data_IF_979037355697
#
_entry.id   IF_979037355697
#
_cell.length_a   1.000
_cell.length_b   1.000
_cell.length_c   1.000
_cell.angle_alpha   90.00
_cell.angle_beta   90.00
_cell.angle_gamma   90.00
#
_symmetry.space_group_name_H-M   'P 1'
#
loop_
_entity.id
_entity.type
_entity.pdbx_description
1 polymer ?
#
# COMPACT_ATOMS: atom_id res chain seq x y z
N UNK A 1 1.50 -4.14 6.32
CA UNK A 1 2.38 -3.57 4.97
C UNK A 1 3.20 -5.15 4.63
N UNK A 2 3.03 -5.73 3.26
CA UNK A 2 3.72 -7.32 3.08
C UNK A 2 4.98 -6.60 2.49
N UNK A 3 5.87 -7.63 3.14
CA UNK A 3 7.74 -7.58 2.93
C UNK A 3 7.99 -9.14 1.94
N UNK A 4 8.74 -8.74 1.23
CA UNK A 4 8.77 -9.70 0.16
C UNK A 4 10.51 -10.01 0.63
N UNK A 5 11.13 -11.23 0.69
CA UNK A 5 12.57 -11.03 0.89
C UNK A 5 12.62 -12.68 -0.07
N UNK A 6 13.66 -12.51 -0.87
CA UNK A 6 13.77 -13.57 -1.89
C UNK A 6 15.72 -13.65 -2.29
N UNK A 7 16.12 -14.32 -1.77
CA UNK A 7 17.56 -14.81 -1.39
C UNK A 7 17.63 -16.28 -1.21
N UNK A 8 18.85 -17.15 -2.14
CA UNK A 8 18.69 -18.70 -2.06
C UNK A 8 19.69 -18.88 -0.51
N UNK A 9 20.51 -18.41 -0.62
CA UNK A 9 21.48 -18.50 0.81
C UNK A 9 20.81 -18.23 1.84
N UNK A 10 20.51 -19.27 2.57
CA UNK A 10 19.57 -19.13 4.28
C UNK A 10 20.46 -18.25 4.96
N UNK A 11 21.81 -18.06 5.09
CA UNK A 11 22.73 -16.99 6.04
C UNK A 11 22.14 -15.77 5.77
N UNK A 12 22.05 -15.52 4.10
CA UNK A 12 21.84 -14.21 4.08
C UNK A 12 20.48 -13.88 4.26
N UNK A 13 19.47 -14.55 3.87
CA UNK A 13 17.93 -14.36 4.10
C UNK A 13 17.83 -14.17 5.20
N UNK A 14 18.41 -15.11 6.35
CA UNK A 14 18.10 -14.84 8.04
C UNK A 14 18.39 -13.74 8.69
N UNK A 15 19.85 -13.03 8.02
CA UNK A 15 20.36 -11.70 7.86
C UNK A 15 19.37 -10.83 7.57
N UNK A 16 19.14 -10.90 6.71
CA UNK A 16 17.98 -9.68 6.03
C UNK A 16 16.81 -9.59 6.81
N UNK A 17 16.72 -11.09 6.97
CA UNK A 17 14.85 -10.53 7.90
C UNK A 17 15.12 -10.21 9.11
N UNK A 18 16.27 -10.72 9.93
CA UNK A 18 16.70 -9.96 10.88
C UNK A 18 16.84 -8.44 11.17
N UNK A 19 17.51 -7.90 10.17
CA UNK A 19 17.27 -6.48 10.11
C UNK A 19 16.22 -5.68 9.75
N UNK A 20 14.52 -6.29 8.83
CA UNK A 20 13.83 -5.84 8.40
C UNK A 20 13.19 -5.92 9.56
N UNK A 21 13.14 -7.03 10.46
CA UNK A 21 12.06 -7.41 11.74
C UNK A 21 12.51 -6.55 12.94
N UNK A 22 13.74 -6.12 12.95
CA UNK A 22 14.22 -4.79 13.66
C UNK A 22 13.69 -3.44 13.70
N UNK A 23 14.08 -3.02 12.63
CA UNK A 23 13.07 -1.85 11.94
C UNK A 23 11.50 -2.01 12.31
N UNK A 24 11.49 -2.91 11.79
CA UNK A 24 9.65 -2.38 11.70
C UNK A 24 8.98 -2.53 13.35
N UNK A 25 10.10 -3.20 14.32
CA UNK A 25 9.75 -3.72 15.37
C UNK A 25 10.12 -2.40 16.37
N UNK A 26 10.70 -1.47 15.93
CA UNK A 26 11.52 0.01 16.63
C UNK A 26 10.76 0.49 15.97
N UNK A 27 10.05 0.70 14.65
CA UNK A 27 9.39 1.79 14.09
C UNK A 27 7.83 1.58 14.59
N UNK A 28 7.33 0.88 14.93
CA UNK A 28 6.13 -0.14 15.67
C UNK A 28 5.45 -0.43 14.44
N UNK A 29 5.79 -0.64 12.94
CA UNK A 29 4.86 -0.68 11.97
C UNK A 29 4.53 -2.70 11.62
N UNK A 30 3.24 -2.83 11.51
CA UNK A 30 2.63 -4.15 11.73
C UNK A 30 2.65 -4.45 9.90
N UNK A 31 4.01 -5.57 10.03
CA UNK A 31 4.01 -6.19 9.31
C UNK A 31 4.50 -7.58 9.04
N UNK A 32 3.89 -8.26 7.44
CA UNK A 32 3.66 -9.75 6.97
C UNK A 32 5.18 -9.69 6.67
N UNK A 33 6.06 -10.49 7.16
CA UNK A 33 7.37 -10.88 6.52
C UNK A 33 7.40 -12.39 5.41
N UNK A 34 7.47 -12.07 4.52
CA UNK A 34 7.66 -13.71 4.07
C UNK A 34 8.98 -13.91 3.02
N UNK A 35 9.79 -15.11 3.21
CA UNK A 35 11.29 -15.18 3.16
C UNK A 35 11.23 -16.34 2.17
N UNK A 36 12.05 -16.28 1.16
CA UNK A 36 11.55 -17.49 -0.60
C UNK A 36 13.55 -17.59 -0.52
N UNK A 37 13.54 -18.93 -0.75
CA UNK A 37 14.97 -19.34 -1.41
C UNK A 37 15.21 -19.41 -2.84
N UNK A 38 13.76 -19.65 -3.36
CA UNK A 38 14.25 -18.80 -4.93
C UNK A 38 12.89 -18.21 -5.62
N UNK A 39 12.95 -17.46 -6.69
CA UNK A 39 11.72 -16.88 -7.32
C UNK A 39 10.50 -17.22 -7.67
N UNK A 40 10.81 -18.89 -8.25
CA UNK A 40 9.42 -19.22 -8.18
C UNK A 40 8.62 -19.46 -6.90
N UNK A 41 9.14 -19.79 -5.62
CA UNK A 41 8.27 -20.27 -4.59
C UNK A 41 7.68 -18.53 -4.20
N UNK A 42 8.47 -17.48 -4.59
CA UNK A 42 7.48 -16.15 -4.39
C UNK A 42 6.72 -15.51 -5.03
N UNK A 43 7.12 -16.16 -6.31
CA UNK A 43 5.74 -15.80 -8.24
C UNK A 43 4.36 -16.47 -7.58
N UNK A 44 4.63 -17.28 -7.13
CA UNK A 44 3.40 -18.38 -6.73
C UNK A 44 2.33 -17.64 -6.14
N UNK A 45 2.87 -16.37 -4.88
CA UNK A 45 1.64 -15.69 -4.11
C UNK A 45 1.89 -14.00 -4.81
N UNK A 46 3.56 -13.82 -5.42
CA UNK A 46 3.66 -12.19 -5.85
C UNK A 46 3.09 -11.41 -4.91
N UNK A 47 2.91 -11.19 -4.23
CA UNK A 47 2.13 -10.29 -2.91
C UNK A 47 3.15 -9.76 -1.79
N UNK A 48 3.52 -8.82 -2.21
CA UNK A 48 4.46 -7.72 -1.67
C UNK A 48 4.23 -6.16 -1.66
N UNK A 49 4.77 -5.32 -1.08
CA UNK A 49 4.31 -4.04 -1.13
C UNK A 49 5.89 -3.63 -1.25
N UNK A 50 6.69 -4.06 -0.81
CA UNK A 50 8.04 -3.88 -0.41
C UNK A 50 8.95 -5.26 -0.74
N UNK A 51 9.95 -5.46 -2.03
CA UNK A 51 10.37 -6.71 -2.09
C UNK A 51 11.90 -6.33 -2.00
N UNK A 52 12.85 -7.59 -1.36
CA UNK A 52 14.15 -7.79 -1.08
C UNK A 52 14.38 -8.49 -1.99
N UNK A 53 15.32 -8.50 -3.33
CA UNK A 53 15.38 -9.35 -4.05
C UNK A 53 17.09 -9.53 -3.85
N UNK A 54 17.74 -10.49 -3.98
CA UNK A 54 18.60 -10.72 -4.65
C UNK A 54 19.14 -10.92 -6.38
N UNK A 55 20.07 -10.62 -6.86
CA UNK A 55 20.32 -10.18 -8.31
C UNK A 55 20.86 -11.44 -8.70
N UNK A 56 21.59 -12.24 -7.72
CA UNK A 56 22.07 -13.62 -8.82
C UNK A 56 21.56 -14.56 -8.11
N UNK A 57 20.78 -15.27 -8.14
CA UNK A 57 20.15 -16.36 -7.08
C UNK A 57 20.29 -17.83 -7.90
N UNK A 58 20.51 -19.15 -7.09
CA UNK A 58 20.63 -20.48 -7.28
C UNK A 58 20.32 -20.74 -8.36
N UNK A 59 20.65 -21.81 -9.17
CA UNK A 59 20.50 -22.79 -10.52
C UNK A 59 20.36 -21.38 -11.51
N UNK A 60 21.03 -20.34 -11.50
CA UNK A 60 20.93 -19.48 -12.92
C UNK A 60 19.39 -18.58 -12.85
N UNK A 61 18.84 -18.36 -11.56
CA UNK A 61 17.51 -17.81 -11.64
C UNK A 61 18.38 -16.03 -11.69
N UNK A 62 17.58 -15.10 -12.18
CA UNK A 62 18.28 -13.94 -12.34
C UNK A 62 17.24 -13.66 -11.90
N UNK A 63 17.76 -12.20 -10.75
CA UNK A 63 16.44 -11.37 -10.01
C UNK A 63 15.80 -10.45 -10.66
N UNK A 64 16.77 -9.77 -11.86
CA UNK A 64 16.06 -9.04 -12.89
C UNK A 64 15.20 -9.76 -13.80
N UNK A 65 14.95 -11.08 -14.13
CA UNK A 65 14.11 -11.28 -14.63
C UNK A 65 12.97 -11.62 -13.78
N UNK A 66 13.18 -12.21 -12.75
CA UNK A 66 11.82 -12.05 -11.45
C UNK A 66 11.35 -10.48 -11.52
N UNK A 67 12.23 -9.26 -11.56
CA UNK A 67 11.55 -8.50 -11.07
C UNK A 67 10.84 -7.63 -12.62
N UNK A 68 11.29 -8.34 -13.76
CA UNK A 68 10.06 -7.89 -15.30
C UNK A 68 9.12 -8.70 -15.17
N UNK A 69 9.03 -9.95 -14.47
CA UNK A 69 7.76 -10.62 -14.77
C UNK A 69 6.47 -9.92 -13.46
N UNK A 70 7.07 -9.31 -12.20
CA UNK A 70 6.39 -8.67 -11.38
C UNK A 70 5.75 -7.43 -12.25
N UNK A 71 6.57 -6.77 -12.50
CA UNK A 71 6.27 -5.55 -12.87
C UNK A 71 5.33 -5.22 -14.13
N UNK A 72 5.57 -6.50 -15.21
CA UNK A 72 4.57 -6.87 -16.57
C UNK A 72 3.24 -7.39 -16.09
N UNK A 73 3.22 -8.00 -14.57
CA UNK A 73 1.75 -7.83 -14.23
C UNK A 73 1.53 -7.47 -13.43
N UNK A 74 1.46 -6.07 -13.56
CA UNK A 74 1.01 -4.64 -13.16
C UNK A 74 1.50 -4.37 -11.36
N UNK A 75 2.15 -4.89 -11.12
CA UNK A 75 2.18 -5.05 -9.46
C UNK A 75 2.74 -3.65 -9.06
N UNK A 76 2.61 -3.20 -8.22
CA UNK A 76 2.88 -1.99 -7.45
C UNK A 76 3.73 -2.34 -6.76
N UNK A 77 4.27 -3.49 -6.42
CA UNK A 77 5.31 -3.75 -5.56
C UNK A 77 6.96 -2.48 -5.62
N UNK A 78 7.35 -2.26 -4.47
CA UNK A 78 8.68 -1.34 -5.17
C UNK A 78 9.61 -2.77 -4.78
N UNK A 79 10.54 -2.33 -5.66
CA UNK A 79 12.01 -3.78 -5.38
C UNK A 79 13.48 -2.95 -5.33
N UNK A 80 13.99 -3.44 -3.86
CA UNK A 80 15.44 -2.88 -3.71
C UNK A 80 15.82 -4.41 -4.16
N UNK A 81 17.02 -4.24 -4.72
CA UNK A 81 18.27 -5.31 -4.81
C UNK A 81 18.99 -5.75 -3.54
N UNK A 82 19.20 -6.44 -3.47
CA UNK A 82 20.04 -6.63 -2.50
C UNK A 82 21.54 -7.54 -3.63
N UNK A 83 22.47 -6.96 -3.48
CA UNK A 83 23.68 -7.93 -4.09
C UNK A 83 25.12 -7.66 -3.58
N UNK A 84 25.99 -8.35 -3.68
CA UNK A 84 27.55 -8.17 -3.37
C UNK A 84 27.84 -7.54 -4.66
N UNK A 85 27.71 -7.71 -5.89
CA UNK A 85 28.09 -6.96 -7.28
C UNK A 85 27.70 -5.30 -7.82
N UNK A 86 28.01 -4.66 -6.82
CA UNK A 86 27.87 -3.04 -6.92
C UNK A 86 27.31 -2.64 -8.77
N UNK A 87 28.47 -3.14 -9.55
CA UNK A 87 28.83 -3.14 -11.20
C UNK A 87 27.26 -3.42 -11.58
N UNK A 88 26.25 -4.41 -10.94
CA UNK A 88 25.43 -4.76 -11.91
C UNK A 88 24.43 -3.88 -11.67
N UNK A 89 24.21 -2.86 -10.68
CA UNK A 89 23.09 -1.79 -10.55
C UNK A 89 22.93 -0.75 -11.88
N UNK A 90 24.04 -1.04 -12.78
CA UNK A 90 23.24 -0.57 -14.08
C UNK A 90 22.41 -1.00 -14.92
N UNK A 91 21.94 -2.33 -14.43
CA UNK A 91 21.46 -2.71 -15.34
C UNK A 91 19.67 -2.74 -14.55
N UNK A 92 20.05 -1.87 -13.74
CA UNK A 92 18.46 -1.64 -13.27
C UNK A 92 17.50 -0.61 -13.60
N UNK A 93 18.20 0.30 -14.40
CA UNK A 93 16.68 1.06 -14.97
C UNK A 93 16.25 0.56 -16.19
N UNK A 94 16.29 -1.09 -16.02
CA UNK A 94 15.30 -1.60 -16.80
C UNK A 94 13.65 -1.83 -16.33
N UNK A 95 14.40 -1.94 -15.11
CA UNK A 95 13.31 -2.71 -14.34
C UNK A 95 12.87 -1.41 -13.01
N UNK A 96 13.13 0.11 -12.95
CA UNK A 96 12.97 0.89 -12.24
C UNK A 96 13.26 0.84 -10.72
N UNK A 97 14.18 -0.26 -10.71
CA UNK A 97 14.15 -0.54 -9.41
C UNK A 97 13.77 0.63 -7.91
N UNK A 98 13.70 0.21 -7.14
CA UNK A 98 13.51 1.23 -6.25
C UNK A 98 14.73 1.62 -5.45
N UNK A 99 15.60 0.75 -4.78
CA UNK A 99 16.61 0.99 -4.31
C UNK A 99 17.82 -0.21 -4.85
N UNK A 100 19.12 0.05 -4.98
CA UNK A 100 20.00 -1.21 -4.47
C UNK A 100 20.81 -1.03 -3.38
N UNK A 101 21.01 -1.95 -2.73
CA UNK A 101 21.77 -2.33 -1.46
C UNK A 101 22.60 -3.33 -1.50
N UNK A 102 23.92 -3.12 -1.17
CA UNK A 102 25.16 -4.16 -1.25
C UNK A 102 25.04 -4.41 0.70
N UNK A 103 25.00 -5.50 0.29
CA UNK A 103 24.77 -6.99 0.82
C UNK A 103 25.87 -6.28 2.40
N UNK A 104 26.91 -5.85 2.06
CA UNK A 104 27.89 -5.47 2.56
C UNK A 104 27.66 -4.63 3.79
N UNK A 105 26.56 -3.67 3.46
CA UNK A 105 25.88 -2.45 3.95
C UNK A 105 24.50 -2.39 4.00
N UNK A 106 23.97 -3.99 4.78
CA UNK A 106 22.74 -3.88 5.40
C UNK A 106 22.19 -2.82 6.26
N UNK A 107 22.57 -1.77 6.88
CA UNK A 107 22.58 -0.92 7.24
C UNK A 107 21.56 0.27 6.54
N UNK A 108 21.40 0.30 5.19
CA UNK A 108 21.00 0.74 4.20
C UNK A 108 19.58 0.46 3.82
N UNK A 109 18.98 -0.92 4.66
CA UNK A 109 17.67 -1.58 4.73
C UNK A 109 16.77 -0.71 5.31
N UNK A 110 17.39 0.50 6.11
CA UNK A 110 16.73 1.26 7.28
C UNK A 110 15.93 2.82 6.28
N UNK A 111 16.91 2.97 5.29
CA UNK A 111 17.24 3.77 4.64
C UNK A 111 15.96 3.69 3.24
N UNK A 112 16.00 2.18 2.78
CA UNK A 112 15.20 2.11 2.29
C UNK A 112 13.99 1.95 2.61
N UNK A 113 13.59 1.54 3.74
CA UNK A 113 12.19 1.79 4.33
C UNK A 113 11.59 2.89 4.35
N UNK A 114 12.79 3.92 5.27
CA UNK A 114 12.32 4.94 5.35
C UNK A 114 12.02 5.69 3.84
N UNK A 115 12.53 5.83 3.44
CA UNK A 115 12.37 6.45 1.50
C UNK A 115 11.07 5.84 1.00
N UNK A 116 10.98 4.30 1.33
CA UNK A 116 9.76 3.24 1.55
C UNK A 116 8.07 4.18 1.38
N UNK A 117 8.59 4.48 3.49
CA UNK A 117 7.03 5.11 3.78
C UNK A 117 6.91 6.45 3.51
N UNK A 118 7.98 7.33 3.12
CA UNK A 118 7.82 8.76 2.34
C UNK A 118 7.58 8.14 1.02
N UNK A 119 7.46 7.51 0.37
CA UNK A 119 6.36 7.07 -0.77
C UNK A 119 5.54 7.14 -0.57
N UNK A 120 4.89 6.12 0.45
CA UNK A 120 3.79 5.88 0.84
C UNK A 120 2.91 6.96 1.39
N UNK A 121 3.22 7.85 2.01
CA UNK A 121 2.82 8.99 2.84
C UNK A 121 2.50 10.36 1.61
N UNK A 122 3.17 10.26 0.23
CA UNK A 122 3.36 11.09 -1.02
C UNK A 122 2.11 10.48 -1.50
N UNK A 123 2.06 8.89 -1.56
CA UNK A 123 1.10 8.03 -2.76
C UNK A 123 -0.72 8.38 -1.88
N UNK A 124 -0.57 8.69 -0.66
CA UNK A 124 -1.84 9.58 0.13
C UNK A 124 -2.13 10.60 0.35
N UNK A 125 -1.71 11.53 -0.87
CA UNK A 125 -1.67 12.79 -1.25
C UNK A 125 -2.57 12.72 -2.54
N UNK A 126 -4.17 12.94 -2.73
CA UNK A 126 -4.73 13.21 -4.55
C UNK A 126 -4.98 15.04 -4.13
N UNK A 127 -5.32 15.38 -5.77
CA UNK A 127 -5.59 16.62 -5.87
C UNK A 127 -7.11 16.29 -6.83
N UNK A 128 -7.55 17.20 -6.26
CA UNK A 128 -8.87 17.92 -6.96
C UNK A 128 -9.55 19.46 -7.16
N UNK A 129 -9.79 19.47 -8.37
CA UNK A 129 -10.08 20.84 -8.34
C UNK A 129 -11.70 21.64 -7.48
N UNK A 130 -11.57 22.53 -6.77
CA UNK A 130 -12.86 23.04 -6.28
C UNK A 130 -13.31 23.66 -6.85
N UNK A 131 -14.89 24.22 -6.57
CA UNK A 131 -16.02 24.27 -6.97
C UNK A 131 -15.29 26.15 -7.77
N UNK A 132 -14.55 26.45 -7.59
CA UNK A 132 -13.43 27.91 -7.99
C UNK A 132 -12.38 27.00 -9.08
N UNK A 133 -12.08 25.78 -9.44
CA UNK A 133 -11.48 25.37 -10.32
C UNK A 133 -10.00 25.28 -9.76
N UNK A 134 -9.94 26.00 -8.50
CA UNK A 134 -8.73 26.00 -7.37
C UNK A 134 -8.18 24.43 -7.44
N UNK A 135 -6.41 24.11 -7.50
CA UNK A 135 -6.32 22.74 -7.40
C UNK A 135 -6.04 22.65 -5.81
N UNK A 136 -6.75 21.87 -5.03
CA UNK A 136 -6.85 21.42 -3.81
C UNK A 136 -5.98 20.12 -3.52
N UNK A 137 -5.58 20.08 -2.24
CA UNK A 137 -4.64 18.58 -2.33
C UNK A 137 -5.20 18.19 -1.06
N UNK A 138 -5.44 17.17 -1.13
CA UNK A 138 -6.42 16.17 0.14
C UNK A 138 -4.98 15.21 0.52
N UNK A 139 -5.28 15.38 1.92
CA UNK A 139 -4.56 13.78 2.52
C UNK A 139 -5.59 13.13 2.71
N UNK A 140 -4.77 11.91 2.04
CA UNK A 140 -6.37 10.39 2.14
C UNK A 140 -6.12 10.07 3.81
N UNK A 141 -5.08 10.53 4.25
CA UNK A 141 -4.75 9.49 5.59
C UNK A 141 -5.92 10.86 7.05
N UNK A 142 -6.13 11.77 6.52
CA UNK A 142 -7.05 12.90 6.80
C UNK A 142 -8.06 12.90 6.89
N UNK A 143 -8.74 12.20 5.62
CA UNK A 143 -9.83 12.40 4.68
C UNK A 143 -10.87 11.07 5.17
N UNK A 144 -12.15 11.67 6.09
CA UNK A 144 -13.18 10.56 7.02
C UNK A 144 -14.40 9.90 5.84
N UNK A 145 -14.73 11.12 5.02
CA UNK A 145 -15.62 10.31 4.03
C UNK A 145 -15.59 11.45 2.85
N UNK A 146 -16.45 10.77 1.94
CA UNK A 146 -16.71 11.72 0.82
C UNK A 146 -18.52 11.17 0.23
N UNK A 147 -18.85 12.17 0.20
CA UNK A 147 -20.54 11.90 -0.25
C UNK A 147 -20.72 13.02 -1.40
N UNK A 148 -21.67 12.00 -2.27
CA UNK A 148 -22.40 13.09 -3.36
C UNK A 148 -22.89 14.56 -2.69
N UNK A 149 -22.51 15.51 -3.21
CA UNK A 149 -23.75 16.92 -2.65
C UNK A 149 -24.06 17.51 -4.03
N UNK A 150 -24.69 17.11 -4.42
CA UNK A 150 -25.64 18.07 -5.49
C UNK A 150 -24.56 17.31 -6.88
N UNK A 151 -24.33 17.90 -7.58
CA UNK A 151 -23.08 17.88 -8.72
C UNK A 151 -21.45 17.70 -8.12
N UNK A 152 -21.19 17.37 -6.96
CA UNK A 152 -20.13 17.84 -6.64
C UNK A 152 -20.10 16.58 -5.39
N UNK A 153 -18.53 16.05 -5.26
CA UNK A 153 -18.39 15.66 -3.98
C UNK A 153 -17.31 16.20 -3.11
N UNK A 154 -18.12 16.13 -1.97
CA UNK A 154 -17.59 16.72 -0.65
C UNK A 154 -16.71 15.57 0.08
N UNK A 155 -15.49 16.18 0.13
CA UNK A 155 -14.78 15.29 1.05
C UNK A 155 -14.64 16.39 2.42
N UNK A 156 -14.89 15.22 3.29
CA UNK A 156 -15.16 15.54 4.89
C UNK A 156 -13.60 15.18 5.67
N UNK A 157 -12.82 16.13 5.95
CA UNK A 157 -11.69 15.68 6.49
C UNK A 157 -12.11 15.56 8.30
N UNK A 158 -10.81 15.12 8.72
CA UNK A 158 -11.27 14.71 10.33
C UNK A 158 -11.14 15.70 11.28
N UNK A 159 -10.17 17.07 10.57
CA UNK A 159 -10.34 18.33 11.36
C UNK A 159 -11.95 18.64 11.36
N UNK A 160 -12.92 18.65 10.34
CA UNK A 160 -13.66 19.10 9.99
C UNK A 160 -14.06 20.12 9.04
N UNK A 161 -12.74 20.44 8.34
CA UNK A 161 -12.75 21.02 6.86
C UNK A 161 -13.73 20.32 6.05
N UNK A 162 -14.16 20.76 4.95
CA UNK A 162 -14.63 20.69 3.58
C UNK A 162 -14.01 20.96 2.47
N UNK A 163 -13.98 19.76 1.38
CA UNK A 163 -13.60 20.69 0.30
C UNK A 163 -14.98 20.03 -0.42
N UNK A 164 -15.09 21.07 -1.95
CA UNK A 164 -16.28 20.80 -2.54
C UNK A 164 -15.62 20.46 -3.63
N UNK A 165 -15.06 19.62 -4.83
CA UNK A 165 -14.59 19.08 -5.87
C UNK A 165 -15.22 18.40 -6.75
N UNK A 166 -15.13 18.55 -8.45
CA UNK A 166 -15.41 18.04 -9.25
C UNK A 166 -15.40 16.71 -9.25
N UNK A 167 -16.37 15.73 -9.80
CA UNK A 167 -16.05 14.02 -9.59
C UNK A 167 -17.59 13.40 -9.75
N UNK A 168 -17.03 11.82 -9.93
CA UNK A 168 -18.41 11.29 -9.67
C UNK A 168 -18.15 9.96 -8.58
N UNK A 169 -18.68 9.80 -8.18
CA UNK A 169 -18.29 9.03 -7.07
C UNK A 169 -18.04 7.63 -6.89
N UNK A 170 -18.24 7.14 -7.97
CA UNK A 170 -17.86 5.56 -8.55
C UNK A 170 -16.70 5.47 -9.04
N UNK A 171 -16.23 6.37 -9.71
CA UNK A 171 -14.47 6.50 -10.41
C UNK A 171 -14.00 6.55 -8.92
N UNK A 172 -14.29 7.76 -8.40
CA UNK A 172 -13.30 8.42 -6.77
C UNK A 172 -13.10 7.00 -5.93
N UNK A 173 -14.26 5.94 -5.84
CA UNK A 173 -13.90 4.83 -5.11
C UNK A 173 -13.17 3.67 -5.67
N UNK A 174 -13.66 3.73 -6.81
CA UNK A 174 -12.67 3.15 -7.79
C UNK A 174 -10.81 2.84 -7.21
N UNK A 175 -10.75 4.49 -7.60
CA UNK A 175 -9.50 5.21 -7.30
C UNK A 175 -8.56 5.05 -6.02
N UNK A 176 -9.77 5.12 -5.21
CA UNK A 176 -9.38 5.24 -4.14
C UNK A 176 -9.35 3.77 -3.11
N UNK A 177 -9.88 2.72 -3.88
CA UNK A 177 -10.14 1.60 -2.93
C UNK A 177 -9.04 1.10 -2.49
N UNK A 178 -8.05 0.69 -3.33
CA UNK A 178 -6.26 0.87 -2.71
C UNK A 178 -5.61 1.13 -1.31
N UNK A 179 -6.61 2.35 -0.94
CA UNK A 179 -5.79 2.85 0.16
C UNK A 179 -6.84 2.77 1.16
N UNK A 180 -7.66 1.87 1.24
CA UNK A 180 -8.66 1.71 1.94
C UNK A 180 -10.18 2.42 2.29
N UNK A 181 -10.53 2.82 1.29
CA UNK A 181 -11.89 3.37 0.79
C UNK A 181 -12.66 2.39 0.26
N UNK A 182 -14.05 2.53 1.36
CA UNK A 182 -15.56 1.30 0.15
C UNK A 182 -15.93 2.69 0.27
N UNK A 183 -17.08 2.04 -0.86
CA UNK A 183 -18.43 3.19 -1.47
C UNK A 183 -18.97 2.32 -0.65
N UNK A 184 -19.85 2.46 0.54
CA UNK A 184 -20.84 1.78 1.48
C UNK A 184 -21.98 1.73 0.66
N UNK A 185 -22.24 2.86 0.00
CA UNK A 185 -23.44 3.36 -0.15
C UNK A 185 -23.30 4.14 -2.20
N UNK A 186 -24.25 4.17 -2.50
CA UNK A 186 -24.87 5.19 -3.85
C UNK A 186 -24.29 6.29 -3.52
N UNK A 187 -24.08 7.14 -2.49
CA UNK A 187 -23.89 8.41 -2.47
C UNK A 187 -22.46 8.71 -0.94
N UNK A 188 -22.23 7.48 -0.74
CA UNK A 188 -21.05 7.75 0.68
C UNK A 188 -19.92 6.76 0.12
N UNK A 189 -18.87 7.28 -0.08
CA UNK A 189 -17.20 6.41 0.30
C UNK A 189 -16.64 6.60 1.80
N UNK A 190 -16.56 5.72 2.46
CA UNK A 190 -15.67 5.95 3.69
C UNK A 190 -14.45 5.28 3.55
N UNK A 191 -13.73 5.84 4.45
CA UNK A 191 -12.36 5.66 5.01
C UNK A 191 -12.36 4.75 6.03
N UNK A 192 -12.14 3.27 5.94
CA UNK A 192 -12.53 1.81 6.67
C UNK A 192 -11.59 2.09 8.00
N UNK A 193 -10.32 3.00 7.85
CA UNK A 193 -9.61 3.27 9.10
C UNK A 193 -10.18 3.94 9.99
N UNK A 194 -11.36 4.68 9.50
CA UNK A 194 -12.50 5.82 10.88
C UNK A 194 -13.33 4.45 10.89
N UNK A 195 -14.16 3.50 10.78
CA UNK A 195 -14.95 2.82 11.31
C UNK A 195 -14.94 2.87 12.36
N UNK A 196 -15.58 3.60 13.98
CA UNK A 196 -15.47 2.71 14.76
C UNK A 196 -16.00 1.73 15.53
N UNK A 197 -17.83 1.93 15.03
CA UNK A 197 -18.68 0.67 14.52
C UNK A 197 -19.09 0.21 13.73
N UNK A 198 -19.12 -1.20 13.22
CA UNK A 198 -20.20 -1.50 11.85
C UNK A 198 -20.44 -3.11 12.62
N UNK A 199 -22.28 -2.88 12.25
CA UNK A 199 -23.14 -3.51 12.10
C UNK A 199 -23.43 -4.10 10.32
N UNK A 200 -24.65 -5.04 10.33
CA UNK A 200 -25.16 -5.27 9.09
C UNK A 200 -25.47 -4.12 8.25
N UNK A 201 -26.18 -3.23 9.00
CA UNK A 201 -26.84 -1.90 8.78
C UNK A 201 -26.31 -0.94 8.19
N UNK A 202 -25.46 -0.34 9.63
CA UNK A 202 -24.89 0.59 8.92
C UNK A 202 -23.00 0.40 9.41
N UNK A 203 -23.09 1.70 9.67
CA UNK A 203 -21.70 2.13 10.21
C UNK A 203 -21.47 3.01 10.74
N UNK A 204 -20.80 3.62 11.74
CA UNK A 204 -20.52 4.55 12.79
C UNK A 204 -18.91 5.38 12.88
N UNK A 205 -18.66 6.22 12.19
CA UNK A 205 -17.20 6.50 12.08
C UNK A 205 -17.03 7.26 13.47
N UNK A 206 -15.89 7.48 13.58
CA UNK A 206 -15.28 7.98 15.09
C UNK A 206 -15.51 9.63 15.52
N UNK A 207 -15.92 10.50 14.25
CA UNK A 207 -16.86 11.78 14.57
C UNK A 207 -18.32 11.45 14.99
N UNK A 208 -18.58 10.16 15.26
CA UNK A 208 -20.24 9.93 15.14
C UNK A 208 -20.72 9.80 14.36
N UNK A 209 -20.64 10.31 12.80
CA UNK A 209 -21.69 9.87 11.79
C UNK A 209 -21.68 8.50 11.62
N UNK A 210 -23.00 8.64 11.75
CA UNK A 210 -23.67 7.44 11.19
C UNK A 210 -24.19 6.89 9.78
N UNK A 211 -24.07 6.24 8.61
CA UNK A 211 -23.85 5.91 7.89
C UNK A 211 -24.84 4.88 7.32
N UNK A 212 -26.27 4.61 6.84
CA UNK A 212 -26.23 3.41 6.11
C UNK A 212 -25.75 2.40 5.13
N UNK A 213 -25.53 1.65 5.48
CA UNK A 213 -24.72 0.38 4.48
C UNK A 213 -25.96 -0.36 3.09
N UNK A 214 -26.07 0.18 1.85
CA UNK A 214 -26.55 -0.18 0.79
C UNK A 214 -26.82 -1.42 0.62
N UNK A 215 -27.87 -1.74 0.47
CA UNK A 215 -28.06 -3.35 0.10
C UNK A 215 -27.21 -4.16 -0.87
N UNK A 216 -27.08 -3.05 -1.99
CA UNK A 216 -26.38 -3.79 -2.78
C UNK A 216 -24.65 -4.28 -2.42
N UNK A 217 -24.06 -3.44 -2.04
CA UNK A 217 -22.90 -2.88 -0.96
C UNK A 217 -22.46 -3.63 0.34
N UNK A 218 -23.23 -4.66 1.07
CA UNK A 218 -23.47 -4.75 2.32
C UNK A 218 -22.67 -6.06 2.44
N UNK A 219 -22.71 -7.49 1.71
CA UNK A 219 -21.76 -8.27 1.08
C UNK A 219 -20.40 -8.02 1.12
N UNK A 220 -20.45 -7.28 -0.13
CA UNK A 220 -18.99 -6.75 0.20
C UNK A 220 -18.11 -6.19 0.62
N UNK A 221 -18.67 -4.94 1.61
CA UNK A 221 -18.48 -4.15 2.31
C UNK A 221 -17.80 -5.01 3.69
N UNK A 222 -18.85 -6.21 3.92
CA UNK A 222 -18.52 -7.05 5.26
C UNK A 222 -16.59 -8.14 4.99
N UNK A 223 -17.05 -8.18 3.19
CA UNK A 223 -16.05 -9.10 3.43
C UNK A 223 -14.54 -8.25 3.18
N UNK A 224 -14.72 -6.70 2.70
CA UNK A 224 -13.60 -6.04 2.39
C UNK A 224 -13.15 -5.68 3.86
N UNK A 225 -13.87 -4.97 4.75
CA UNK A 225 -13.85 -4.60 5.91
C UNK A 225 -13.27 -5.31 7.15
N UNK A 226 -13.70 -6.73 6.80
CA UNK A 226 -13.35 -7.95 7.56
C UNK A 226 -11.42 -8.19 7.25
N UNK A 227 -11.16 -8.44 5.73
CA UNK A 227 -10.09 -8.42 5.33
C UNK A 227 -9.19 -6.89 5.69
N UNK A 228 -9.95 -5.99 5.98
CA UNK A 228 -9.04 -4.55 6.30
C UNK A 228 -8.35 -4.98 7.51
N UNK A 229 -9.90 -5.11 8.57
CA UNK A 229 -9.39 -5.01 10.02
C UNK A 229 -8.14 -6.40 10.30
N UNK A 230 -8.29 -7.47 9.36
CA UNK A 230 -7.33 -8.48 10.07
C UNK A 230 -5.73 -7.66 9.56
N UNK A 231 -5.51 -7.05 8.36
CA UNK A 231 -4.56 -6.65 8.11
C UNK A 231 -4.17 -4.82 8.33
N UNK A 232 -5.22 -3.93 9.16
CA UNK A 232 -4.57 -3.14 9.42
C UNK A 232 -5.33 -2.45 10.63
N UNK A 233 -6.07 -3.49 10.78
CA UNK A 233 -7.05 -2.83 12.09
C UNK A 233 -6.06 -3.52 13.97
N UNK A 234 -6.14 -2.19 14.56
CA UNK A 234 -5.42 -2.56 15.92
C UNK A 234 -6.55 -3.44 16.43
#
# INVERSE_FOLDING_TARGET
>A
MKIGIVEDEAVWRDTIRAAVEKYCGEKKIASQISAYGNGKDFMRDADADLLFLDIELAQGEDGFAIAEKLINSGSQCKICFLTSHTELARFGYRVNAFRYIDKRHLEEIDEAFDSFLKTRIQDRIIYCNDTAGLRVQINLNKLLLIETCGRKLRYLMLDGREHFCDGRISETAQSLSKFGFFQIQRSYIVNMKYIEKADSHEVTLCNGYQIAIGRVHSKEFKKEFFRWRLYFGN
#
